data_IF_567031346160
#
_entry.id   IF_567031346160
#
_cell.length_a   1.000
_cell.length_b   1.000
_cell.length_c   1.000
_cell.angle_alpha   90.00
_cell.angle_beta   90.00
_cell.angle_gamma   90.00
#
_symmetry.space_group_name_H-M   'P 1'
#
loop_
_entity.id
_entity.type
_entity.pdbx_description
1 polymer ?
#
# COMPACT_ATOMS: atom_id res chain seq x y z
N UNK A 1 22.69 -6.33 20.24
CA UNK A 1 23.05 -7.97 19.93
C UNK A 1 23.56 -7.68 19.06
N UNK A 2 24.17 -8.86 18.57
CA UNK A 2 24.88 -8.98 17.41
C UNK A 2 23.90 -9.46 16.22
N UNK A 3 23.88 -9.15 14.86
CA UNK A 3 22.82 -9.03 14.19
C UNK A 3 23.03 -10.88 13.71
N UNK A 4 21.81 -11.42 14.04
CA UNK A 4 21.87 -13.01 13.07
C UNK A 4 22.53 -12.60 11.77
N UNK A 5 23.54 -13.59 11.42
CA UNK A 5 23.85 -13.90 10.18
C UNK A 5 23.06 -14.72 9.64
N UNK A 6 22.19 -14.24 8.52
CA UNK A 6 21.58 -15.51 7.39
C UNK A 6 22.67 -15.88 6.39
N UNK A 7 22.96 -17.16 6.03
CA UNK A 7 23.66 -17.23 5.03
C UNK A 7 23.51 -16.88 3.38
N UNK A 8 21.95 -16.31 3.49
CA UNK A 8 21.30 -16.27 2.16
C UNK A 8 21.75 -14.29 2.17
N UNK A 9 22.63 -14.01 3.02
CA UNK A 9 22.47 -11.97 3.17
C UNK A 9 23.72 -12.41 1.76
N UNK A 10 24.28 -13.27 1.78
CA UNK A 10 25.66 -13.04 0.65
C UNK A 10 25.09 -13.29 -0.70
N UNK A 11 24.10 -14.04 -0.88
CA UNK A 11 23.60 -14.39 -2.21
C UNK A 11 23.39 -13.23 -3.18
N UNK A 12 23.75 -13.81 -4.66
CA UNK A 12 23.16 -12.57 -5.61
C UNK A 12 21.79 -12.37 -5.48
N UNK A 13 21.11 -11.86 -6.05
CA UNK A 13 19.36 -11.86 -6.44
C UNK A 13 18.95 -12.99 -7.05
N UNK A 14 19.78 -13.82 -7.75
CA UNK A 14 19.05 -14.78 -8.53
C UNK A 14 19.10 -16.15 -7.89
N UNK A 15 20.19 -16.32 -7.04
CA UNK A 15 20.45 -17.30 -5.79
C UNK A 15 19.07 -16.81 -4.80
N UNK A 16 19.52 -15.69 -4.38
CA UNK A 16 17.91 -15.39 -3.13
C UNK A 16 16.94 -15.69 -3.96
N UNK A 17 16.44 -15.23 -5.13
CA UNK A 17 15.07 -15.78 -5.45
C UNK A 17 14.80 -17.45 -5.52
N UNK A 18 15.84 -18.33 -5.86
CA UNK A 18 15.22 -19.55 -5.78
C UNK A 18 15.44 -20.29 -4.16
N UNK A 19 15.99 -19.68 -3.13
CA UNK A 19 15.11 -19.40 -1.34
C UNK A 19 13.39 -19.64 -1.41
N UNK A 20 13.06 -20.58 -0.62
CA UNK A 20 12.26 -20.90 0.01
C UNK A 20 11.57 -19.84 1.03
N UNK A 21 9.96 -18.68 1.13
CA UNK A 21 10.49 -18.13 1.96
C UNK A 21 10.30 -18.75 3.41
N UNK A 22 9.92 -20.43 3.63
CA UNK A 22 10.48 -20.64 4.93
C UNK A 22 11.65 -20.77 5.29
N UNK A 23 12.40 -20.42 4.63
CA UNK A 23 14.14 -20.93 4.75
C UNK A 23 14.89 -19.99 4.92
N UNK A 24 14.07 -17.99 5.07
CA UNK A 24 14.62 -17.50 5.27
C UNK A 24 14.71 -17.13 6.45
N UNK A 25 13.53 -17.67 7.81
CA UNK A 25 13.85 -18.06 9.27
C UNK A 25 14.11 -16.42 10.19
N UNK A 26 13.36 -15.44 9.60
CA UNK A 26 13.31 -14.01 9.44
C UNK A 26 12.39 -13.61 10.75
N UNK A 27 12.41 -13.25 11.95
CA UNK A 27 11.90 -12.98 13.19
C UNK A 27 11.75 -11.78 13.34
N UNK A 28 10.23 -10.85 14.09
CA UNK A 28 10.55 -9.48 14.36
C UNK A 28 11.65 -9.27 15.42
N UNK A 29 11.44 -10.42 16.25
CA UNK A 29 12.80 -9.90 17.44
C UNK A 29 14.14 -9.93 16.99
N UNK A 30 14.45 -8.90 17.60
CA UNK A 30 16.21 -8.42 17.29
C UNK A 30 16.51 -7.22 15.90
N UNK A 31 14.97 -7.20 15.69
CA UNK A 31 14.85 -5.86 14.22
C UNK A 31 14.04 -5.07 14.60
N UNK A 32 14.33 -3.53 13.78
CA UNK A 32 13.54 -2.23 14.50
C UNK A 32 12.00 -2.83 13.91
N UNK A 33 11.29 -4.00 13.38
CA UNK A 33 10.04 -4.32 13.78
C UNK A 33 9.70 -4.23 15.49
N UNK A 34 10.53 -5.07 15.78
CA UNK A 34 10.26 -5.03 17.27
C UNK A 34 10.32 -3.60 18.19
N UNK A 35 10.71 -2.85 17.73
CA UNK A 35 10.97 -1.44 18.09
C UNK A 35 9.38 -0.92 17.47
N UNK A 36 8.69 -0.99 16.83
CA UNK A 36 7.20 -0.39 15.92
C UNK A 36 6.72 -1.32 16.87
N UNK A 37 6.23 -2.40 17.19
CA UNK A 37 5.57 -3.03 17.47
C UNK A 37 5.50 -2.72 19.31
N UNK A 38 6.60 -2.93 19.82
CA UNK A 38 6.51 -1.92 20.86
C UNK A 38 5.89 -0.74 20.99
N UNK A 39 6.35 0.64 20.58
CA UNK A 39 5.54 1.35 20.28
C UNK A 39 4.23 1.22 19.83
N UNK A 40 3.94 0.00 19.18
CA UNK A 40 2.14 0.15 19.10
C UNK A 40 1.50 -0.48 20.49
N UNK A 41 1.92 -1.32 21.16
CA UNK A 41 1.53 -1.53 22.25
C UNK A 41 1.47 -0.82 23.52
N UNK A 42 2.81 0.25 23.74
CA UNK A 42 2.64 1.41 24.54
C UNK A 42 1.42 2.17 24.07
N UNK A 43 1.08 2.43 22.59
CA UNK A 43 0.02 3.52 22.00
C UNK A 43 -1.16 2.42 22.63
N UNK A 44 -1.65 1.58 22.84
CA UNK A 44 -2.78 0.75 23.12
C UNK A 44 -2.82 0.75 24.84
N UNK A 45 -1.89 0.47 25.42
CA UNK A 45 -1.83 0.14 26.68
C UNK A 45 -2.73 1.89 27.78
N UNK A 46 -1.74 3.20 26.62
CA UNK A 46 -1.98 4.24 27.17
C UNK A 46 -3.30 4.44 27.08
N UNK A 47 -4.27 3.94 26.09
CA UNK A 47 -5.64 4.20 25.64
C UNK A 47 -6.26 2.52 26.80
N UNK A 48 -5.71 2.19 27.64
CA UNK A 48 -5.78 0.99 28.43
C UNK A 48 -6.65 -0.18 28.25
N UNK A 49 -6.28 -0.34 26.75
CA UNK A 49 -7.10 -1.19 25.57
C UNK A 49 -6.25 -2.47 26.23
N UNK A 50 -6.35 -3.68 26.42
CA UNK A 50 -5.81 -4.78 26.96
C UNK A 50 -5.33 -5.98 25.86
N UNK A 51 -5.88 -5.87 24.64
CA UNK A 51 -5.52 -6.82 23.29
C UNK A 51 -4.16 -5.90 23.09
N UNK A 52 -3.15 -6.92 23.22
CA UNK A 52 -1.91 -6.70 22.55
C UNK A 52 -2.03 -7.92 21.36
N UNK A 53 -2.07 -6.97 19.78
CA UNK A 53 -2.11 -8.13 19.02
C UNK A 53 -0.63 -8.80 18.78
N UNK A 54 -0.97 -10.57 19.02
CA UNK A 54 0.79 -11.33 18.06
C UNK A 54 0.57 -10.94 17.11
N UNK A 55 1.94 -10.80 16.68
CA UNK A 55 2.65 -10.03 15.56
C UNK A 55 3.23 -11.86 15.13
N UNK A 56 4.01 -11.92 13.63
CA UNK A 56 4.49 -12.60 13.40
C UNK A 56 4.80 -12.70 11.95
N UNK A 57 5.84 -13.15 11.52
CA UNK A 57 6.25 -12.76 9.79
C UNK A 57 5.42 -13.75 9.25
N UNK A 58 4.52 -13.36 7.70
CA UNK A 58 4.04 -13.77 6.85
C UNK A 58 4.65 -13.12 5.42
N UNK A 59 4.17 -13.33 4.45
CA UNK A 59 4.35 -12.86 2.88
C UNK A 59 3.99 -11.68 2.51
N UNK A 60 2.65 -10.68 3.66
CA UNK A 60 2.58 -9.69 3.49
C UNK A 60 1.53 -9.33 4.67
N UNK A 61 1.11 -7.83 4.81
CA UNK A 61 0.61 -7.12 5.81
C UNK A 61 -1.02 -7.84 5.63
N UNK A 62 -1.76 -8.35 6.65
CA UNK A 62 -2.94 -8.97 6.72
C UNK A 62 -3.34 -9.11 8.32
N UNK A 63 -4.40 -8.67 8.93
CA UNK A 63 -5.11 -9.30 10.40
C UNK A 63 -6.22 -10.21 9.69
N UNK A 64 -5.98 -11.30 10.02
CA UNK A 64 -6.83 -12.74 9.80
C UNK A 64 -8.30 -12.29 10.38
N UNK A 65 -9.27 -12.57 9.54
CA UNK A 65 -10.79 -13.09 10.55
C UNK A 65 -10.48 -13.52 11.58
N UNK A 66 -11.68 -13.14 13.07
CA UNK A 66 -11.56 -13.83 14.06
C UNK A 66 -10.09 -14.12 14.36
N UNK A 67 -9.20 -13.74 14.27
CA UNK A 67 -7.45 -13.72 14.80
C UNK A 67 -7.10 -12.34 15.45
N UNK A 68 -6.85 -11.86 16.63
CA UNK A 68 -6.38 -10.45 16.93
C UNK A 68 -4.97 -10.43 16.93
N UNK A 69 -4.17 -10.60 15.96
CA UNK A 69 -3.22 -10.56 15.40
C UNK A 69 -2.62 -10.04 14.03
N UNK A 70 -1.27 -9.96 14.00
CA UNK A 70 -1.08 -9.19 12.71
C UNK A 70 0.34 -9.86 12.25
N UNK A 71 0.07 -10.52 10.70
CA UNK A 71 0.84 -10.80 10.17
C UNK A 71 1.72 -9.46 9.31
N UNK A 72 3.01 -9.69 9.33
CA UNK A 72 4.32 -8.77 9.06
C UNK A 72 5.07 -9.20 8.07
N UNK A 73 5.05 -8.36 7.15
CA UNK A 73 6.21 -9.70 5.44
C UNK A 73 7.49 -9.43 5.77
N UNK A 74 7.73 -10.30 5.32
CA UNK A 74 9.28 -11.03 5.49
C UNK A 74 9.82 -9.86 5.04
N UNK A 75 10.09 -8.96 4.08
CA UNK A 75 10.96 -8.38 3.38
C UNK A 75 11.30 -7.28 4.78
N UNK A 76 10.49 -6.49 5.28
CA UNK A 76 10.79 -5.84 6.35
C UNK A 76 11.97 -6.37 7.39
N UNK A 77 12.16 -7.52 7.66
CA UNK A 77 12.49 -7.94 8.72
C UNK A 77 13.95 -7.99 8.46
N UNK A 78 14.86 -7.46 7.35
CA UNK A 78 16.28 -7.36 6.61
C UNK A 78 16.73 -6.59 5.96
N UNK A 79 17.38 -5.58 5.78
CA UNK A 79 18.31 -4.35 4.80
C UNK A 79 18.17 -5.44 3.69
N UNK A 80 18.51 -6.45 3.34
CA UNK A 80 19.18 -7.57 2.09
C UNK A 80 17.97 -7.46 1.67
N UNK A 81 16.42 -8.17 2.50
CA UNK A 81 15.41 -8.47 1.62
C UNK A 81 14.76 -7.30 1.36
N UNK A 82 14.78 -5.79 2.51
CA UNK A 82 13.96 -4.56 1.59
C UNK A 82 14.87 -4.10 0.59
N UNK A 83 15.73 -4.66 0.06
CA UNK A 83 16.44 -4.00 -1.18
C UNK A 83 15.85 -5.35 -1.96
N UNK A 84 15.84 -5.72 -2.15
CA UNK A 84 15.08 -7.61 -3.18
C UNK A 84 13.31 -6.85 -3.46
N UNK A 85 12.97 -6.70 -2.74
CA UNK A 85 11.38 -6.03 -2.73
C UNK A 85 11.79 -5.04 -3.30
N UNK A 86 12.08 -4.18 -3.12
CA UNK A 86 12.40 -2.54 -4.09
C UNK A 86 12.62 -3.05 -4.90
N UNK A 87 13.93 -4.01 -5.64
CA UNK A 87 14.18 -4.38 -6.93
C UNK A 87 12.78 -4.97 -7.61
N UNK A 88 12.14 -5.85 -7.05
CA UNK A 88 11.40 -6.65 -7.38
C UNK A 88 9.74 -5.50 -7.65
N UNK A 89 9.44 -5.03 -6.86
CA UNK A 89 8.41 -4.22 -6.87
C UNK A 89 8.49 -2.97 -7.07
N UNK A 90 9.55 -2.05 -7.27
CA UNK A 90 9.85 -0.89 -7.25
C UNK A 90 9.59 0.27 -5.73
N UNK A 91 8.68 -0.49 -4.47
CA UNK A 91 8.34 -0.38 -3.42
C UNK A 91 8.79 -0.86 -2.43
N UNK A 92 8.96 -0.37 -1.34
CA UNK A 92 9.12 -1.49 -0.13
C UNK A 92 8.07 -0.89 0.69
N UNK A 93 6.73 -1.46 1.18
CA UNK A 93 5.47 -1.12 1.74
C UNK A 93 6.01 -1.18 3.16
N UNK A 94 5.51 -0.11 4.02
CA UNK A 94 5.75 -0.08 5.59
C UNK A 94 7.30 -0.18 5.54
N UNK A 95 8.07 0.36 4.43
CA UNK A 95 9.59 0.28 4.72
C UNK A 95 10.42 1.68 5.48
N UNK A 96 9.52 2.05 5.50
CA UNK A 96 10.29 3.48 6.69
C UNK A 96 9.08 3.53 8.07
N UNK A 97 9.62 3.75 9.37
CA UNK A 97 8.77 3.78 10.13
C UNK A 97 7.62 4.46 10.50
N UNK A 98 7.79 5.50 9.82
CA UNK A 98 6.51 6.63 9.72
C UNK A 98 5.36 5.19 8.77
N UNK A 99 5.66 5.24 7.98
CA UNK A 99 4.87 3.97 6.79
C UNK A 99 4.36 2.98 7.99
N UNK A 100 5.35 2.34 8.51
CA UNK A 100 5.27 0.90 9.51
C UNK A 100 4.21 1.34 10.19
N UNK A 101 4.48 2.04 11.02
CA UNK A 101 3.71 2.62 12.28
C UNK A 101 2.34 2.81 11.98
N UNK A 102 2.02 3.01 10.51
CA UNK A 102 0.96 3.52 9.57
C UNK A 102 -0.32 2.08 9.52
N UNK A 103 0.62 1.27 9.03
CA UNK A 103 -0.25 0.15 8.60
C UNK A 103 -0.12 -0.97 10.15
N UNK A 104 0.66 -0.83 10.91
CA UNK A 104 0.58 -0.91 12.11
C UNK A 104 -0.83 -1.00 13.32
N UNK A 105 -0.97 0.09 13.03
CA UNK A 105 -2.14 1.21 14.12
C UNK A 105 -3.46 0.47 13.02
N UNK A 106 -3.27 0.45 12.05
CA UNK A 106 -4.65 0.41 10.70
C UNK A 106 -4.94 -1.48 11.12
N UNK A 107 -4.05 -2.12 10.79
CA UNK A 107 -4.06 -3.55 11.61
C UNK A 107 -4.26 -4.30 12.43
N UNK A 108 -4.21 -2.81 13.74
CA UNK A 108 -4.34 -2.97 14.98
C UNK A 108 -5.70 -2.66 15.29
N UNK A 109 -6.38 -2.26 14.57
CA UNK A 109 -7.88 -1.63 14.06
C UNK A 109 -8.34 -3.07 13.82
N UNK A 110 -8.16 -3.69 13.22
CA UNK A 110 -8.68 -5.13 12.67
C UNK A 110 -9.01 -6.01 13.69
N UNK A 111 -7.61 -5.99 14.57
CA UNK A 111 -7.32 -7.05 15.53
C UNK A 111 -8.21 -6.51 16.82
N UNK A 112 -8.36 -5.11 17.15
CA UNK A 112 -9.60 -5.00 18.05
C UNK A 112 -10.71 -5.18 17.79
N UNK A 113 -11.17 -4.52 16.22
CA UNK A 113 -12.36 -5.08 15.65
C UNK A 113 -12.90 -6.55 16.04
N UNK A 114 -11.64 -7.44 15.74
CA UNK A 114 -12.20 -9.23 16.00
C UNK A 114 -12.28 -9.64 17.08
N UNK A 115 -11.21 -9.38 17.73
CA UNK A 115 -10.94 -9.08 19.45
C UNK A 115 -12.21 -9.10 20.11
N UNK A 116 -13.06 -7.84 19.94
CA UNK A 116 -14.07 -7.74 20.99
C UNK A 116 -15.53 -7.50 20.29
N UNK A 117 -15.33 -8.22 19.03
CA UNK A 117 -16.16 -8.66 17.92
C UNK A 117 -17.43 -7.08 17.56
N UNK A 118 -16.64 -6.10 17.60
CA UNK A 118 -17.53 -4.45 17.59
C UNK A 118 -17.95 -4.47 16.38
N UNK A 119 -18.23 -5.06 15.21
CA UNK A 119 -18.72 -5.15 14.08
C UNK A 119 -20.15 -5.95 13.99
N UNK A 120 -20.48 -6.30 15.22
CA UNK A 120 -21.93 -7.06 14.96
C UNK A 120 -22.32 -5.91 16.48
N UNK A 121 -22.08 -4.68 16.87
CA UNK A 121 -23.08 -3.90 17.39
C UNK A 121 -23.93 -2.83 16.29
N UNK A 122 -24.91 -2.58 16.45
CA UNK A 122 -25.49 -1.79 15.68
C UNK A 122 -25.15 -0.48 15.68
N UNK A 123 -24.60 -0.53 16.26
CA UNK A 123 -24.30 1.59 16.25
C UNK A 123 -22.71 1.53 15.01
N UNK A 124 -21.84 0.32 15.53
CA UNK A 124 -21.07 0.15 14.60
C UNK A 124 -21.18 0.03 13.13
N UNK A 125 -22.32 -0.78 13.22
CA UNK A 125 -23.05 -1.26 11.71
C UNK A 125 -23.69 0.32 10.59
N UNK A 126 -24.50 1.13 11.94
CA UNK A 126 -25.13 1.99 10.98
C UNK A 126 -23.99 3.17 10.66
N UNK A 127 -22.61 3.16 11.44
CA UNK A 127 -21.87 4.44 10.81
C UNK A 127 -21.11 3.44 9.74
N UNK A 128 -20.62 2.84 9.87
CA UNK A 128 -19.45 2.27 9.07
C UNK A 128 -19.90 1.10 7.71
N UNK A 129 -21.20 0.32 7.77
CA UNK A 129 -21.63 -0.54 7.31
C UNK A 129 -21.74 -1.94 7.85
N UNK A 130 -21.91 -2.92 6.66
CA UNK A 130 -22.38 -4.10 7.35
C UNK A 130 -20.93 -4.99 7.26
N UNK A 131 -20.05 -5.57 8.32
CA UNK A 131 -18.61 -6.33 8.05
C UNK A 131 -18.57 -7.54 6.88
N UNK A 132 -19.96 -7.93 6.86
CA UNK A 132 -20.09 -9.04 5.99
C UNK A 132 -20.87 -8.68 4.19
N UNK A 133 -20.15 -7.46 4.19
CA UNK A 133 -20.17 -6.73 2.88
C UNK A 133 -18.84 -7.84 1.94
N UNK A 134 -19.24 -8.30 0.75
CA UNK A 134 -18.20 -8.76 -0.28
C UNK A 134 -17.05 -7.89 0.04
N UNK A 135 -15.72 -8.43 0.34
CA UNK A 135 -14.54 -7.43 -0.34
C UNK A 135 -14.29 -6.87 -1.52
N UNK A 136 -14.49 -5.74 -2.11
CA UNK A 136 -14.50 -6.15 -3.51
C UNK A 136 -12.78 -6.63 -4.40
N UNK A 137 -13.11 -7.06 -4.95
CA UNK A 137 -10.79 -7.43 -5.64
C UNK A 137 -10.65 -6.18 -6.55
N UNK A 138 -11.38 -5.09 -6.40
CA UNK A 138 -11.30 -3.12 -6.65
C UNK A 138 -12.26 -2.64 -6.67
N UNK A 139 -11.93 -1.50 -5.80
CA UNK A 139 -13.23 -0.42 -5.95
C UNK A 139 -12.29 0.73 -6.30
N UNK A 140 -13.64 1.62 -6.32
CA UNK A 140 -13.49 3.21 -6.73
C UNK A 140 -13.94 4.21 -5.65
N UNK A 141 -12.84 4.75 -4.88
CA UNK A 141 -13.27 5.88 -4.18
C UNK A 141 -13.78 7.02 -4.66
N UNK A 142 -14.67 7.98 -3.87
CA UNK A 142 -14.87 9.37 -4.67
C UNK A 142 -13.59 10.48 -3.75
N UNK A 143 -12.85 11.03 -4.03
CA UNK A 143 -12.17 11.95 -3.27
C UNK A 143 -12.23 13.02 -3.00
N UNK A 144 -13.74 13.18 -3.25
CA UNK A 144 -14.20 14.58 -2.62
C UNK A 144 -15.14 14.24 -1.36
N UNK A 145 -15.15 13.00 -1.07
CA UNK A 145 -16.20 12.13 0.05
C UNK A 145 -15.42 12.94 1.24
N UNK A 146 -16.05 13.31 2.58
CA UNK A 146 -16.10 14.06 3.41
C UNK A 146 -16.41 12.92 4.86
N UNK A 147 -16.69 12.12 4.32
CA UNK A 147 -17.56 10.73 5.03
C UNK A 147 -16.48 9.77 5.90
N UNK A 148 -15.27 9.83 5.18
CA UNK A 148 -14.37 8.87 5.45
C UNK A 148 -13.11 9.52 6.18
N UNK A 149 -12.30 9.15 7.11
CA UNK A 149 -10.99 9.47 7.21
C UNK A 149 -9.77 9.38 6.49
N UNK A 150 -8.92 9.84 6.28
CA UNK A 150 -7.59 9.76 5.74
C UNK A 150 -6.25 9.46 6.45
N UNK A 151 -6.08 8.30 6.26
CA UNK A 151 -4.74 7.97 6.91
C UNK A 151 -3.89 7.18 5.83
N UNK A 152 -4.31 5.73 5.51
CA UNK A 152 -3.66 4.94 4.44
C UNK A 152 -3.88 6.29 2.91
N UNK A 153 -2.90 5.54 1.85
CA UNK A 153 -3.23 6.28 1.05
C UNK A 153 -4.30 5.95 -0.63
N UNK A 154 -4.71 6.27 -1.30
CA UNK A 154 -5.97 5.73 -2.33
C UNK A 154 -7.29 5.32 -1.41
N UNK A 155 -7.41 6.62 -0.52
CA UNK A 155 -8.46 6.79 0.25
C UNK A 155 -8.81 5.44 0.73
N UNK A 156 -8.12 4.58 1.46
CA UNK A 156 -8.45 3.05 1.67
C UNK A 156 -9.62 2.72 2.07
N UNK A 157 -10.06 3.79 2.91
CA UNK A 157 -10.89 3.39 3.81
C UNK A 157 -12.27 3.61 3.66
N UNK A 158 -12.30 3.50 2.45
CA UNK A 158 -13.73 3.79 1.12
C UNK A 158 -13.80 2.11 0.90
N UNK A 159 -12.74 1.49 0.24
CA UNK A 159 -12.68 -0.11 0.15
C UNK A 159 -13.83 -0.92 0.64
N UNK A 160 -13.99 -0.74 2.09
CA UNK A 160 -14.71 -1.79 2.56
C UNK A 160 -15.09 -1.00 4.06
N UNK A 161 -16.68 -1.49 4.61
CA UNK A 161 -16.70 -1.19 6.17
C UNK A 161 -15.81 -1.73 7.27
N UNK A 162 -14.65 -2.92 7.27
CA UNK A 162 -13.47 -3.09 7.96
C UNK A 162 -12.77 -2.01 7.67
N UNK A 163 -12.11 -1.56 6.63
CA UNK A 163 -11.35 -1.05 6.42
C UNK A 163 -11.62 0.68 6.73
N UNK A 164 -12.53 1.12 6.46
CA UNK A 164 -13.27 2.51 7.58
C UNK A 164 -13.29 2.46 8.76
N UNK A 165 -13.47 1.73 9.25
CA UNK A 165 -13.22 1.11 10.80
C UNK A 165 -11.43 1.33 10.85
N UNK A 166 -11.12 0.25 10.40
CA UNK A 166 -9.30 0.26 10.74
C UNK A 166 -8.64 1.19 10.45
N UNK A 167 -9.21 2.17 9.64
CA UNK A 167 -8.66 3.69 9.03
C UNK A 167 -8.70 4.83 10.16
N UNK A 168 -10.04 4.73 10.82
CA UNK A 168 -10.86 5.39 11.47
C UNK A 168 -10.25 5.11 12.59
N UNK A 169 -9.86 3.76 13.32
CA UNK A 169 -9.08 3.72 14.42
C UNK A 169 -8.12 3.78 14.22
N UNK A 170 -6.90 3.79 13.37
CA UNK A 170 -5.31 4.37 13.31
C UNK A 170 -4.97 5.88 13.49
N UNK A 171 -5.98 6.49 12.94
CA UNK A 171 -6.38 8.25 12.79
C UNK A 171 -6.72 8.02 14.55
N UNK A 172 -7.45 7.67 15.28
CA UNK A 172 -7.84 8.05 16.94
C UNK A 172 -6.63 7.84 17.49
N UNK A 173 -6.25 6.44 17.23
CA UNK A 173 -5.09 6.28 18.43
C UNK A 173 -3.75 6.72 18.01
N UNK A 174 -3.06 7.18 16.72
CA UNK A 174 -2.02 7.79 16.33
C UNK A 174 -1.55 8.97 17.69
N UNK A 175 -0.83 8.90 18.53
CA UNK A 175 -0.52 10.43 19.16
C UNK A 175 -0.69 11.79 18.99
N UNK A 176 -1.18 12.56 19.69
CA UNK A 176 -1.18 14.09 19.09
C UNK A 176 -1.87 14.24 17.57
N UNK A 177 -2.59 13.26 16.89
CA UNK A 177 -3.22 13.34 16.09
C UNK A 177 -4.22 14.47 16.26
N UNK A 178 -4.73 15.35 16.62
CA UNK A 178 -5.39 16.24 16.57
C UNK A 178 -6.97 16.59 15.86
N UNK A 179 -7.52 15.22 15.91
CA UNK A 179 -8.26 14.43 14.99
C UNK A 179 -9.66 15.50 15.40
N UNK A 180 -9.95 15.92 16.18
CA UNK A 180 -11.57 16.82 16.33
C UNK A 180 -10.95 18.17 15.47
N UNK A 181 -10.02 18.78 15.70
CA UNK A 181 -10.18 20.06 15.39
C UNK A 181 -9.70 19.32 13.18
N UNK A 182 -8.96 18.54 13.17
CA UNK A 182 -8.43 18.04 11.35
C UNK A 182 -9.81 17.50 10.67
N UNK A 183 -11.06 17.02 11.77
CA UNK A 183 -11.83 16.58 10.74
C UNK A 183 -13.24 17.82 11.17
N UNK A 184 -12.95 18.43 11.65
CA UNK A 184 -14.65 19.82 11.96
C UNK A 184 -14.88 19.88 10.96
N UNK A 185 -16.32 19.62 10.99
CA UNK A 185 -17.33 19.86 10.22
C UNK A 185 -17.31 18.70 9.17
N UNK A 186 -16.52 17.82 9.25
CA UNK A 186 -16.67 16.62 8.39
C UNK A 186 -17.50 15.21 9.10
N UNK A 187 -18.41 15.04 7.97
CA UNK A 187 -19.26 13.47 8.72
C UNK A 187 -18.16 12.13 9.23
N UNK A 188 -17.00 12.59 8.76
CA UNK A 188 -16.28 11.71 9.49
C UNK A 188 -16.07 11.80 10.49
N UNK A 189 -16.00 12.80 11.49
CA UNK A 189 -15.81 13.13 13.08
C UNK A 189 -16.85 12.30 13.88
N UNK A 190 -17.85 11.89 13.53
CA UNK A 190 -18.94 11.16 14.22
C UNK A 190 -18.47 9.85 14.15
N UNK A 191 -17.76 9.19 13.13
CA UNK A 191 -17.23 7.89 13.13
C UNK A 191 -16.27 7.99 14.55
N UNK A 192 -14.96 9.05 14.54
CA UNK A 192 -13.66 8.89 15.54
C UNK A 192 -14.55 9.55 16.73
N UNK A 193 -15.41 9.98 16.97
CA UNK A 193 -16.02 10.75 18.30
C UNK A 193 -17.09 9.13 18.30
N UNK A 194 -17.53 8.27 17.79
CA UNK A 194 -18.09 6.71 18.55
C UNK A 194 -16.79 5.74 18.37
N UNK A 195 -15.80 5.99 17.69
CA UNK A 195 -14.53 5.11 18.52
C UNK A 195 -13.66 5.43 19.64
N UNK A 196 -14.17 6.90 19.80
CA UNK A 196 -13.28 7.28 21.09
C UNK A 196 -14.24 6.97 22.10
N UNK A 197 -15.37 7.11 22.19
CA UNK A 197 -16.81 6.17 22.72
C UNK A 197 -16.44 4.81 23.01
N UNK A 198 -16.78 3.95 22.06
CA UNK A 198 -16.24 2.48 22.29
C UNK A 198 -15.19 2.17 22.89
N UNK A 199 -13.61 2.87 22.45
CA UNK A 199 -12.42 2.47 23.46
C UNK A 199 -12.89 2.91 24.81
N UNK A 200 -13.43 3.76 24.98
CA UNK A 200 -13.39 3.77 26.52
C UNK A 200 -14.47 3.00 27.50
N UNK A 201 -15.20 2.53 26.63
CA UNK A 201 -16.18 0.91 26.86
C UNK A 201 -15.43 -0.25 26.96
N UNK A 202 -14.11 -0.74 25.86
CA UNK A 202 -13.90 -1.53 26.16
C UNK A 202 -12.42 -1.50 26.75
N UNK A 203 -11.90 -0.32 27.33
CA UNK A 203 -11.10 -0.21 28.70
C UNK A 203 -11.04 -0.58 29.65
N UNK A 204 -9.73 -1.46 29.77
CA UNK A 204 -9.21 -2.49 31.20
C UNK A 204 -10.36 -3.91 30.50
N UNK A 205 -11.32 -3.99 30.25
CA UNK A 205 -11.80 -4.99 29.68
C UNK A 205 -11.07 -6.48 28.73
N UNK A 206 -11.30 -7.74 28.59
CA UNK A 206 -10.20 -8.91 28.11
C UNK A 206 -10.99 -8.78 26.99
N UNK A 207 -10.71 -9.01 25.79
CA UNK A 207 -11.09 -9.19 24.74
C UNK A 207 -11.49 -10.64 24.32
N UNK A 208 -13.04 -10.77 23.80
CA UNK A 208 -13.39 -12.11 23.69
C UNK A 208 -12.90 -13.34 22.39
N UNK A 209 -12.16 -12.63 21.94
CA UNK A 209 -11.52 -13.78 21.15
C UNK A 209 -9.82 -13.59 21.50
N UNK A 210 -9.43 -14.91 22.00
CA UNK A 210 -8.08 -14.29 22.33
C UNK A 210 -6.97 -15.36 21.79
N UNK A 211 -7.42 -16.25 20.72
CA UNK A 211 -6.66 -17.19 20.10
C UNK A 211 -5.43 -16.58 19.72
N UNK A 212 -4.09 -17.34 19.51
CA UNK A 212 -3.21 -17.08 18.86
C UNK A 212 -2.36 -17.73 18.11
N UNK A 213 -3.13 -18.11 16.95
CA UNK A 213 -3.40 -18.61 15.65
C UNK A 213 -2.20 -17.98 14.56
N UNK A 214 -1.82 -18.54 13.91
CA UNK A 214 -0.53 -17.40 13.59
C UNK A 214 -1.14 -18.21 11.45
N UNK A 215 -1.65 -17.37 10.71
CA UNK A 215 -2.39 -17.50 9.65
C UNK A 215 -1.11 -17.63 8.53
N UNK A 216 -1.57 -18.46 7.72
CA UNK A 216 0.39 -18.26 6.41
C UNK A 216 1.46 -17.70 7.17
N UNK A 217 1.63 -18.25 8.55
CA UNK A 217 3.29 -17.67 9.02
C UNK A 217 4.26 -17.75 7.81
N UNK A 218 5.32 -17.67 8.27
CA UNK A 218 6.81 -18.00 7.03
C UNK A 218 7.35 -19.27 6.79
N UNK A 219 7.07 -19.79 8.14
CA UNK A 219 7.56 -21.78 8.44
C UNK A 219 6.84 -21.75 7.81
N UNK A 220 5.45 -22.01 7.06
CA UNK A 220 4.60 -22.96 6.13
C UNK A 220 4.53 -22.22 4.70
N UNK A 221 5.43 -21.24 4.38
CA UNK A 221 5.38 -20.97 2.83
C UNK A 221 6.26 -21.69 2.44
N UNK A 222 6.10 -22.57 1.62
CA UNK A 222 7.08 -23.44 0.50
C UNK A 222 7.64 -22.66 -0.81
N UNK A 223 6.58 -22.03 -1.40
CA UNK A 223 7.28 -21.02 -2.44
C UNK A 223 8.27 -20.29 -1.98
N UNK A 224 8.79 -20.35 -3.35
CA UNK A 224 10.24 -19.37 -3.62
C UNK A 224 10.47 -18.30 -3.75
N UNK A 225 10.92 -17.39 -3.35
CA UNK A 225 11.18 -15.48 -3.12
C UNK A 225 10.44 -15.50 -5.04
N UNK A 226 10.93 -16.14 -5.59
CA UNK A 226 10.60 -15.80 -7.23
C UNK A 226 9.26 -16.16 -7.65
N UNK A 227 9.21 -17.34 -6.96
CA UNK A 227 7.57 -17.77 -7.14
C UNK A 227 6.11 -16.42 -6.80
N UNK A 228 6.46 -16.10 -5.24
CA UNK A 228 6.03 -15.10 -4.71
C UNK A 228 5.98 -13.74 -5.42
N UNK A 229 7.26 -13.22 -6.17
CA UNK A 229 7.47 -11.92 -7.20
C UNK A 229 6.83 -12.60 -8.41
N UNK A 230 6.63 -13.37 -9.15
CA UNK A 230 5.75 -13.89 -9.93
C UNK A 230 4.47 -13.38 -10.17
N UNK A 231 3.74 -14.26 -8.85
CA UNK A 231 2.32 -14.04 -8.30
C UNK A 231 2.19 -12.40 -8.59
N UNK A 232 2.76 -11.53 -7.19
CA UNK A 232 2.69 -10.65 -7.40
C UNK A 232 2.47 -10.21 -8.26
N UNK A 233 3.72 -9.57 -8.98
CA UNK A 233 3.95 -8.59 -10.13
C UNK A 233 2.43 -8.88 -11.48
N UNK A 234 2.16 -10.46 -11.57
CA UNK A 234 0.88 -10.78 -12.16
C UNK A 234 0.02 -10.07 -11.52
N UNK A 235 -0.01 -9.72 -10.26
CA UNK A 235 -1.89 -9.02 -9.68
C UNK A 235 -1.42 -7.76 -10.20
N UNK A 236 -0.27 -7.15 -10.03
CA UNK A 236 -0.36 -5.83 -10.39
C UNK A 236 0.01 -5.58 -11.99
N UNK A 237 0.15 -6.94 -12.97
CA UNK A 237 0.22 -6.71 -14.17
C UNK A 237 -1.02 -5.90 -14.66
N UNK A 238 -1.02 -4.70 -15.21
CA UNK A 238 -2.20 -3.38 -15.44
C UNK A 238 -2.02 -3.79 -16.97
N UNK A 239 -2.70 -4.26 -17.66
CA UNK A 239 -2.11 -4.23 -19.29
C UNK A 239 -3.17 -2.62 -19.94
N UNK A 240 -2.10 -1.73 -20.17
CA UNK A 240 -2.36 -0.21 -20.41
C UNK A 240 -3.85 -0.51 -21.94
N UNK A 241 -4.74 0.92 -21.67
CA UNK A 241 -5.40 0.28 -22.47
C UNK A 241 -4.72 1.50 -23.75
N UNK A 242 -4.90 1.28 -25.19
CA UNK A 242 -4.04 1.79 -26.01
C UNK A 242 -4.35 3.23 -26.73
N UNK A 243 -4.59 3.90 -25.91
CA UNK A 243 -5.39 5.30 -25.82
C UNK A 243 -4.24 6.62 -26.08
N UNK A 244 -3.28 6.40 -25.71
CA UNK A 244 -2.15 7.57 -25.32
C UNK A 244 -1.57 8.15 -26.41
N UNK A 245 -1.75 7.85 -27.44
CA UNK A 245 -1.27 8.10 -28.94
C UNK A 245 -1.66 9.69 -29.63
N UNK A 246 -2.58 9.88 -29.03
CA UNK A 246 -3.37 11.64 -29.41
C UNK A 246 -2.73 12.30 -28.56
N UNK A 247 -1.93 12.08 -27.38
CA UNK A 247 -1.28 12.85 -26.22
C UNK A 247 -0.07 12.61 -26.38
N UNK A 248 0.66 11.47 -26.55
CA UNK A 248 2.06 11.61 -27.44
C UNK A 248 2.35 12.71 -28.46
N UNK A 249 1.37 12.69 -29.41
CA UNK A 249 2.19 13.16 -30.84
C UNK A 249 1.73 14.89 -30.23
N UNK A 250 0.84 15.34 -29.44
CA UNK A 250 0.56 16.77 -29.02
C UNK A 250 1.87 17.06 -28.38
N UNK A 251 2.77 15.87 -27.40
CA UNK A 251 4.07 16.45 -26.50
C UNK A 251 5.34 16.03 -27.51
N UNK A 252 5.43 15.26 -28.51
CA UNK A 252 6.60 14.80 -29.14
C UNK A 252 5.91 15.06 -30.87
N UNK A 253 7.13 15.53 -31.43
CA UNK A 253 6.87 15.02 -33.03
C UNK A 253 7.01 14.30 -33.82
N UNK A 254 5.41 13.86 -35.05
CA UNK A 254 6.19 13.53 -35.53
C UNK A 254 6.30 13.87 -36.99
N UNK A 255 6.92 15.34 -37.20
CA UNK A 255 7.10 16.16 -38.33
C UNK A 255 8.38 15.90 -38.87
N UNK A 256 8.54 15.17 -40.14
CA UNK A 256 9.78 14.72 -40.65
C UNK A 256 10.90 15.55 -40.80
N UNK A 257 11.05 16.94 -40.41
CA UNK A 257 12.13 17.98 -40.32
C UNK A 257 12.54 17.59 -39.39
N UNK A 258 12.42 16.78 -38.18
CA UNK A 258 12.95 16.61 -37.05
C UNK A 258 13.18 14.99 -36.64
N UNK A 259 13.02 14.27 -38.14
CA UNK A 259 13.90 13.09 -37.61
C UNK A 259 15.58 12.92 -37.34
N UNK A 260 15.99 13.78 -37.25
CA UNK A 260 17.50 13.61 -36.49
C UNK A 260 17.63 13.70 -35.35
N UNK A 261 15.96 14.40 -34.47
CA UNK A 261 16.04 14.75 -33.52
C UNK A 261 16.13 13.82 -32.28
N UNK A 262 16.25 13.73 -31.40
CA UNK A 262 16.63 12.56 -30.21
C UNK A 262 14.99 11.40 -30.26
N UNK A 263 15.17 10.51 -30.22
CA UNK A 263 13.65 9.76 -29.93
C UNK A 263 12.71 9.89 -28.33
N UNK A 264 11.66 10.59 -28.82
CA UNK A 264 10.99 10.65 -27.49
C UNK A 264 11.14 9.33 -26.42
N UNK A 265 11.40 8.00 -27.20
CA UNK A 265 11.28 7.23 -26.11
C UNK A 265 12.26 6.63 -25.57
N UNK A 266 13.22 7.15 -26.11
CA UNK A 266 14.84 7.03 -25.42
C UNK A 266 14.65 8.37 -24.16
N UNK A 267 14.31 9.33 -24.00
CA UNK A 267 13.97 10.86 -23.34
C UNK A 267 13.24 9.93 -22.28
N UNK A 268 11.82 9.50 -22.52
CA UNK A 268 11.19 8.46 -21.27
C UNK A 268 11.92 7.61 -20.85
N UNK A 269 12.65 7.02 -21.61
CA UNK A 269 13.38 5.87 -20.47
C UNK A 269 14.64 6.64 -19.74
N UNK A 270 15.15 7.63 -20.53
CA UNK A 270 16.11 8.03 -19.20
C UNK A 270 15.69 8.49 -18.28
N UNK A 271 14.93 9.20 -18.15
CA UNK A 271 13.64 9.57 -17.03
C UNK A 271 12.73 8.89 -16.02
N UNK A 272 12.55 7.92 -16.87
CA UNK A 272 11.35 6.65 -16.35
C UNK A 272 11.28 6.74 -14.56
N UNK A 273 12.34 6.18 -14.26
CA UNK A 273 12.45 5.85 -12.35
C UNK A 273 12.23 6.97 -11.97
N UNK A 274 12.45 8.58 -12.26
CA UNK A 274 12.02 9.76 -11.62
C UNK A 274 10.69 9.90 -11.83
N UNK A 275 10.09 9.73 -13.14
CA UNK A 275 8.86 10.08 -13.61
C UNK A 275 7.94 9.43 -12.36
N UNK A 276 8.06 8.14 -12.73
CA UNK A 276 7.59 6.60 -12.13
C UNK A 276 7.48 7.46 -10.64
N UNK A 277 8.57 7.40 -9.39
CA UNK A 277 8.43 7.84 -8.32
C UNK A 277 7.56 8.75 -7.81
N UNK A 278 7.44 10.00 -8.90
CA UNK A 278 6.86 11.35 -8.60
C UNK A 278 5.71 10.92 -9.16
N UNK A 279 4.96 10.36 -9.74
CA UNK A 279 3.58 9.65 -10.00
C UNK A 279 3.14 9.18 -8.98
N UNK A 280 3.98 8.39 -8.63
CA UNK A 280 3.51 6.92 -7.56
C UNK A 280 3.04 7.87 -6.22
N UNK A 281 4.22 9.25 -5.69
CA UNK A 281 3.51 9.76 -5.05
C UNK A 281 2.78 10.19 -4.67
N UNK A 282 2.24 11.50 -5.96
CA UNK A 282 1.09 12.43 -6.13
C UNK A 282 -0.01 11.60 -6.37
N UNK A 283 -0.85 10.47 -6.86
CA UNK A 283 -1.34 9.14 -7.43
C UNK A 283 -1.80 8.29 -6.03
N UNK A 284 -0.72 7.95 -5.50
CA UNK A 284 -0.93 6.84 -4.67
C UNK A 284 -0.60 5.43 -5.50
N UNK A 285 -0.83 5.58 -6.77
CA UNK A 285 -0.74 4.47 -7.65
C UNK A 285 0.57 3.28 -7.11
N UNK A 286 0.66 2.09 -7.53
CA UNK A 286 1.67 0.87 -7.14
C UNK A 286 2.51 1.60 -8.73
N UNK A 287 4.06 1.54 -8.40
CA UNK A 287 4.83 2.03 -9.30
C UNK A 287 4.79 0.64 -10.29
N UNK A 288 5.04 -0.63 -10.02
CA UNK A 288 4.94 -1.38 -11.18
C UNK A 288 3.67 -1.38 -12.25
N UNK A 289 2.43 -0.68 -11.43
CA UNK A 289 1.95 -0.37 -12.51
C UNK A 289 1.81 0.63 -13.04
N UNK A 290 2.51 1.99 -13.10
CA UNK A 290 2.74 2.77 -13.52
C UNK A 290 4.47 2.47 -14.76
N UNK A 291 5.24 1.73 -13.66
CA UNK A 291 6.07 1.01 -14.90
C UNK A 291 5.47 0.72 -16.23
N UNK A 292 4.59 -0.09 -16.21
CA UNK A 292 4.00 -1.56 -17.02
C UNK A 292 3.33 0.25 -18.29
N UNK A 293 2.90 1.26 -17.52
CA UNK A 293 2.07 2.33 -18.28
C UNK A 293 3.44 2.93 -18.97
N UNK A 294 4.39 3.08 -18.48
CA UNK A 294 5.42 3.72 -19.26
C UNK A 294 6.06 3.07 -20.53
N UNK A 295 6.31 1.62 -19.95
CA UNK A 295 6.61 0.77 -21.25
C UNK A 295 5.52 0.85 -22.63
N UNK A 296 3.84 0.71 -22.23
CA UNK A 296 3.21 0.97 -23.39
C UNK A 296 3.76 2.71 -23.97
N UNK A 297 3.77 3.28 -23.24
CA UNK A 297 4.19 4.62 -24.00
C UNK A 297 5.50 4.79 -24.40
N UNK A 298 6.02 4.02 -24.00
CA UNK A 298 8.01 4.03 -24.65
C UNK A 298 7.84 3.12 -26.31
N UNK A 299 7.16 2.15 -25.86
CA UNK A 299 6.21 1.35 -27.41
C UNK A 299 5.79 1.86 -28.12
N UNK A 300 4.68 2.96 -28.00
CA UNK A 300 3.94 3.84 -28.89
C UNK A 300 4.77 4.89 -29.55
N UNK A 301 5.70 5.75 -28.51
CA UNK A 301 6.30 6.26 -28.56
C UNK A 301 7.48 5.80 -30.06
N UNK A 302 7.98 4.54 -29.95
CA UNK A 302 8.71 3.92 -31.07
C UNK A 302 7.61 3.63 -32.70
N UNK A 303 6.95 3.36 -32.24
CA UNK A 303 5.73 2.82 -33.50
C UNK A 303 5.13 3.96 -34.35
N UNK A 304 5.25 4.90 -33.34
CA UNK A 304 4.66 6.24 -34.05
C UNK A 304 6.39 7.10 -34.15
N UNK A 305 7.12 6.88 -34.47
CA UNK A 305 8.62 7.57 -34.47
C UNK A 305 8.72 8.74 -34.09
N UNK A 306 8.21 8.85 -32.99
CA UNK A 306 8.06 10.28 -32.06
C UNK A 306 9.59 10.59 -31.47
N UNK A 307 9.35 12.37 -31.89
CA UNK A 307 10.94 12.75 -32.06
C UNK A 307 10.70 13.71 -30.59
N UNK A 308 11.65 14.03 -29.65
CA UNK A 308 11.96 14.65 -28.33
C UNK A 308 12.20 16.40 -28.86
N UNK A 309 11.92 17.29 -29.28
CA UNK A 309 12.14 18.39 -29.79
C UNK A 309 12.14 19.68 -29.28
N UNK A 310 13.40 20.25 -28.74
CA UNK A 310 12.93 21.46 -27.73
C UNK A 310 13.39 20.85 -26.36
N UNK A 311 13.49 21.91 -25.17
CA UNK A 311 14.23 21.43 -23.87
C UNK A 311 13.33 20.24 -23.63
N UNK A 312 14.74 19.20 -22.67
CA UNK A 312 14.49 18.28 -22.28
C UNK A 312 13.52 18.39 -21.32
N UNK A 313 14.38 19.64 -20.12
CA UNK A 313 13.28 19.77 -19.11
C UNK A 313 11.74 20.35 -19.17
N UNK A 314 11.66 20.68 -20.21
CA UNK A 314 10.25 20.97 -20.11
C UNK A 314 9.45 19.60 -20.96
N UNK A 315 9.92 19.14 -21.93
CA UNK A 315 9.58 17.75 -22.19
C UNK A 315 8.52 16.53 -21.04
N UNK A 316 10.28 16.36 -20.42
CA UNK A 316 10.03 15.99 -18.91
C UNK A 316 8.56 16.33 -18.11
N UNK A 317 9.03 17.39 -17.84
CA UNK A 317 7.66 18.28 -17.06
C UNK A 317 6.44 17.78 -18.05
N UNK A 318 6.14 18.48 -18.92
CA UNK A 318 5.21 18.11 -19.73
C UNK A 318 4.90 16.48 -19.55
N UNK A 319 5.60 15.98 -19.95
CA UNK A 319 5.09 14.34 -19.91
C UNK A 319 5.29 13.94 -18.13
N UNK A 320 5.53 14.40 -17.28
CA UNK A 320 5.14 13.48 -15.78
C UNK A 320 3.68 14.10 -16.24
N UNK A 321 3.27 15.86 -16.18
CA UNK A 321 2.44 16.14 -16.03
C UNK A 321 0.92 15.01 -16.82
N UNK A 322 1.27 14.92 -18.15
CA UNK A 322 0.35 14.08 -18.97
C UNK A 322 0.17 12.50 -17.90
N UNK A 323 1.01 12.35 -17.80
CA UNK A 323 1.04 10.52 -16.88
C UNK A 323 0.54 10.59 -15.53
N UNK A 324 0.98 12.08 -15.01
CA UNK A 324 -0.10 12.17 -13.74
C UNK A 324 -1.85 12.41 -13.80
N UNK A 325 -2.13 13.56 -15.04
CA UNK A 325 -3.25 13.35 -15.69
C UNK A 325 -4.00 11.59 -15.61
N UNK A 326 -3.35 11.44 -16.41
CA UNK A 326 -4.01 10.14 -17.40
C UNK A 326 -4.29 9.11 -16.14
N UNK A 327 -3.08 9.28 -15.21
CA UNK A 327 -3.50 8.28 -14.14
C UNK A 327 -4.18 8.56 -13.17
N UNK A 328 -4.69 9.74 -12.82
CA UNK A 328 -5.63 10.09 -11.91
C UNK A 328 -6.97 10.16 -12.99
N UNK A 329 -7.14 9.89 -14.27
CA UNK A 329 -8.47 10.15 -14.83
C UNK A 329 -8.72 8.42 -15.28
N UNK A 330 -7.41 7.45 -15.08
CA UNK A 330 -8.33 6.19 -15.37
C UNK A 330 -8.42 5.84 -13.70
N UNK A 331 -7.96 6.30 -12.93
CA UNK A 331 -8.35 6.02 -11.51
C UNK A 331 -9.55 7.16 -11.20
N UNK A 332 -9.89 8.15 -11.19
CA UNK A 332 -11.49 8.85 -11.04
C UNK A 332 -12.22 8.81 -12.23
N UNK A 333 -12.18 8.76 -13.54
CA UNK A 333 -13.13 9.29 -14.77
C UNK A 333 -14.03 7.94 -14.90
N UNK A 334 -15.21 8.59 -15.78
CA UNK A 334 -16.33 8.00 -15.76
C UNK A 334 -16.40 7.18 -16.47
N UNK A 335 -15.18 6.68 -17.61
CA UNK A 335 -15.32 5.84 -18.86
C UNK A 335 -14.05 4.80 -18.58
N UNK A 336 -14.59 3.21 -18.11
CA UNK A 336 -13.93 2.60 -18.66
C UNK A 336 -12.78 2.09 -17.62
N UNK A 337 -12.88 1.20 -16.65
CA UNK A 337 -12.56 -0.54 -16.03
C UNK A 337 -10.81 -0.31 -16.28
N UNK A 338 -10.57 0.29 -14.89
CA UNK A 338 -9.50 -0.45 -14.07
C UNK A 338 -9.46 -0.25 -12.24
N UNK A 339 -9.41 -0.73 -11.32
CA UNK A 339 -9.62 -0.40 -10.37
C UNK A 339 -8.27 -0.31 -9.16
N UNK A 340 -8.44 0.11 -8.06
CA UNK A 340 -7.32 0.41 -7.05
C UNK A 340 -8.13 -1.53 -6.44
N UNK A 341 -6.90 -2.17 -6.75
CA UNK A 341 -6.65 -3.63 -6.15
C UNK A 341 -6.74 -3.12 -4.70
N UNK A 342 -7.27 -4.21 -3.96
CA UNK A 342 -7.35 -4.45 -2.54
C UNK A 342 -6.49 -5.46 -2.47
#
# INVERSE_FOLDING_TARGET
MPRRKFAWEKLSDDELLQQRLSSLRVTVEGTWLEDCVATLHEELDERGIRLRPHTWISSEWFSPGDVPGIAIPFYLAHPRLMKLEKKMMFDVEGGTWRECMAILRHEAGHAIQHGFQLQRRRRWQQLFGPSSKHYPRYYRPNPASRRYVQHLRLWYAQSHPDEDFAETFAVWLRPRSNWRTRYEGWPALKKLEYVDELMGEIAGKRPLITTRERVDPLSQLSQTLEEHYKKKQAFYAFTPPKTYDRDLSRLFSTDPRHHRSKPASSLIRRHRAQIRRLVARWTGENQLTLDAVLDDMISRCRELDLRAVGSEQKLVLDFTVLVTAKTMHALFGPSRRKWIAL
#
